data_IF_539893394244
#
_entry.id   IF_539893394244
#
_cell.length_a   1.000
_cell.length_b   1.000
_cell.length_c   1.000
_cell.angle_alpha   90.00
_cell.angle_beta   90.00
_cell.angle_gamma   90.00
#
_symmetry.space_group_name_H-M   'P 1'
#
loop_
_entity.id
_entity.type
_entity.pdbx_description
1 polymer ?
#
# COMPACT_ATOMS: atom_id res chain seq x y z
N UNK A 1 -2.56 -25.53 -19.24
CA UNK A 1 -3.58 -25.44 -18.34
C UNK A 1 -3.51 -24.29 -17.60
N UNK A 2 -4.71 -23.03 -18.96
CA UNK A 2 -4.57 -22.27 -18.38
C UNK A 2 -5.20 -22.04 -16.99
N UNK A 3 -4.84 -21.41 -15.95
CA UNK A 3 -4.79 -21.09 -14.75
C UNK A 3 -5.97 -19.90 -14.61
N UNK A 4 -7.69 -19.87 -14.72
CA UNK A 4 -8.26 -18.89 -14.79
C UNK A 4 -8.01 -18.31 -13.47
N UNK A 5 -6.80 -17.26 -13.14
CA UNK A 5 -6.76 -16.18 -12.36
C UNK A 5 -7.26 -15.30 -12.08
N UNK A 6 -8.66 -15.10 -12.22
CA UNK A 6 -9.26 -13.91 -13.11
C UNK A 6 -9.68 -13.12 -11.70
N UNK A 7 -9.85 -13.64 -10.80
CA UNK A 7 -10.62 -13.30 -9.29
C UNK A 7 -9.83 -13.64 -8.34
N UNK A 8 -8.33 -13.87 -7.95
CA UNK A 8 -7.40 -13.98 -7.07
C UNK A 8 -7.10 -12.23 -6.59
N UNK A 9 -7.28 -12.77 -5.36
CA UNK A 9 -6.26 -11.10 -4.91
C UNK A 9 -4.63 -11.22 -5.00
N UNK A 10 -4.13 -12.09 -3.97
CA UNK A 10 -3.01 -12.80 -4.03
C UNK A 10 -2.25 -12.84 -5.66
N UNK A 11 -1.42 -12.33 -5.53
CA UNK A 11 -0.44 -12.41 -6.95
C UNK A 11 0.73 -13.20 -6.65
N UNK A 12 0.70 -14.31 -7.04
CA UNK A 12 2.55 -15.27 -6.49
C UNK A 12 3.38 -14.54 -7.25
N UNK A 13 4.45 -13.93 -6.68
CA UNK A 13 5.46 -13.61 -7.15
C UNK A 13 7.00 -13.80 -6.11
N UNK A 14 8.05 -14.22 -6.97
CA UNK A 14 9.49 -15.06 -6.23
C UNK A 14 10.08 -13.70 -6.18
N UNK A 15 10.52 -12.57 -6.34
CA UNK A 15 11.27 -11.69 -5.62
C UNK A 15 10.00 -10.33 -5.36
N UNK A 16 9.29 -10.23 -5.32
CA UNK A 16 8.39 -9.17 -5.22
C UNK A 16 7.57 -9.64 -4.23
N UNK A 17 7.07 -9.62 -2.66
CA UNK A 17 6.97 -9.57 -1.49
C UNK A 17 5.42 -9.11 -1.38
N UNK A 18 3.90 -9.92 -0.69
CA UNK A 18 2.79 -8.93 0.13
C UNK A 18 2.53 -8.76 -1.13
N UNK A 19 2.13 -8.86 -2.44
CA UNK A 19 1.67 -8.36 -3.65
C UNK A 19 -0.01 -9.42 -3.43
N UNK A 20 -0.62 -8.08 -3.72
CA UNK A 20 -2.25 -8.70 -3.98
C UNK A 20 -3.03 -7.34 -4.75
N UNK A 21 -4.04 -7.86 -5.54
CA UNK A 21 -5.07 -6.73 -5.80
C UNK A 21 -5.98 -6.32 -4.94
N UNK A 22 -6.26 -5.30 -4.89
CA UNK A 22 -8.11 -4.48 -4.17
C UNK A 22 -8.70 -4.70 -4.50
N UNK A 23 -8.72 -5.61 -5.85
CA UNK A 23 -10.40 -5.99 -6.25
C UNK A 23 -11.08 -7.23 -5.59
N UNK A 24 -12.58 -6.92 -5.95
CA UNK A 24 -13.40 -8.06 -5.22
C UNK A 24 -13.62 -7.79 -3.43
N UNK A 25 -13.72 -6.73 -3.21
CA UNK A 25 -13.88 -6.31 -1.73
C UNK A 25 -15.63 -5.89 -2.15
N UNK A 26 -16.67 -6.49 -0.86
CA UNK A 26 -17.45 -6.09 -0.98
C UNK A 26 -17.87 -4.55 -0.69
N UNK A 27 -18.44 -3.51 -1.22
CA UNK A 27 -18.59 -2.27 -0.66
C UNK A 27 -20.00 -1.78 -1.08
N UNK A 28 -20.10 -0.18 -0.95
CA UNK A 28 -21.41 -0.11 -0.69
C UNK A 28 -22.09 0.24 -1.86
N UNK A 29 -23.81 -0.02 -1.93
CA UNK A 29 -24.56 -0.10 -2.92
C UNK A 29 -24.39 -1.36 -3.35
N UNK A 30 -24.17 -2.38 -2.74
CA UNK A 30 -23.86 -4.19 -3.35
C UNK A 30 -23.30 -4.27 -4.33
N UNK A 31 -22.17 -3.49 -4.81
CA UNK A 31 -20.93 -3.66 -5.32
C UNK A 31 -19.77 -4.26 -4.96
N UNK A 32 -18.61 -4.29 -5.80
CA UNK A 32 -17.43 -4.87 -5.41
C UNK A 32 -16.44 -4.09 -5.96
N UNK A 33 -14.88 -4.05 -5.53
CA UNK A 33 -13.92 -3.49 -5.83
C UNK A 33 -13.55 -4.18 -7.42
N UNK A 34 -12.99 -3.40 -8.17
CA UNK A 34 -12.59 -3.66 -9.60
C UNK A 34 -11.30 -4.59 -9.54
N UNK A 35 -11.04 -5.87 -10.05
CA UNK A 35 -9.53 -6.42 -9.79
C UNK A 35 -9.04 -5.54 -11.43
N UNK A 36 -7.28 -5.85 -11.12
CA UNK A 36 -6.83 -5.05 -12.25
C UNK A 36 -6.75 -3.64 -12.17
N UNK A 37 -7.18 -3.06 -11.10
CA UNK A 37 -7.25 -1.23 -10.67
C UNK A 37 -5.96 -1.05 -9.81
N UNK A 38 -5.73 -1.69 -8.88
CA UNK A 38 -5.17 -0.98 -7.68
C UNK A 38 -4.25 -2.31 -7.41
N UNK A 39 -3.18 -2.51 -7.41
CA UNK A 39 -2.14 -3.31 -7.14
C UNK A 39 -0.95 -2.75 -5.98
N UNK A 40 -1.30 -3.16 -4.67
CA UNK A 40 -0.19 -3.33 -3.14
C UNK A 40 0.64 -4.18 -3.39
N UNK A 41 2.16 -3.48 -3.23
CA UNK A 41 3.18 -4.66 -2.91
C UNK A 41 4.36 -4.31 -1.72
N UNK A 42 4.79 -4.91 -1.41
CA UNK A 42 6.50 -4.80 -1.41
C UNK A 42 7.47 -4.21 -2.47
N UNK A 43 8.55 -3.99 -2.10
CA UNK A 43 9.27 -3.17 -3.28
C UNK A 43 9.59 -3.81 -4.36
N UNK A 44 9.29 -3.92 -5.72
CA UNK A 44 9.53 -4.29 -7.16
C UNK A 44 11.17 -4.21 -7.23
N UNK A 45 12.07 -5.02 -6.55
CA UNK A 45 13.39 -4.69 -6.74
C UNK A 45 14.40 -5.51 -7.52
N UNK A 46 14.93 -4.89 -8.42
CA UNK A 46 16.48 -5.69 -9.08
C UNK A 46 15.65 -6.03 -10.86
N UNK A 47 16.11 -7.14 -11.30
CA UNK A 47 16.05 -7.73 -12.60
C UNK A 47 14.93 -8.31 -11.85
N UNK A 48 13.62 -8.52 -12.23
CA UNK A 48 12.28 -9.04 -11.96
C UNK A 48 11.89 -10.51 -12.19
N UNK A 49 12.79 -10.81 -13.42
CA UNK A 49 12.71 -12.12 -14.22
C UNK A 49 11.69 -12.62 -14.11
N UNK A 50 11.07 -13.67 -14.14
CA UNK A 50 9.80 -14.42 -14.08
C UNK A 50 9.02 -13.58 -13.60
N UNK A 51 9.00 -13.12 -12.70
CA UNK A 51 7.71 -11.74 -12.06
C UNK A 51 7.51 -10.67 -12.70
N UNK A 52 8.23 -9.83 -13.85
CA UNK A 52 7.80 -9.47 -14.60
C UNK A 52 7.18 -9.81 -15.87
N UNK A 53 6.86 -11.20 -16.57
CA UNK A 53 5.92 -11.67 -17.15
C UNK A 53 4.55 -11.94 -16.57
N UNK A 54 4.76 -12.20 -14.87
CA UNK A 54 3.37 -12.28 -14.53
C UNK A 54 2.93 -10.59 -14.76
N UNK A 55 3.62 -9.65 -13.96
CA UNK A 55 3.08 -8.55 -13.67
C UNK A 55 2.80 -7.90 -15.09
N UNK A 56 3.51 -8.09 -16.12
CA UNK A 56 2.54 -7.92 -17.36
C UNK A 56 1.68 -8.50 -18.05
N UNK A 57 1.03 -9.35 -16.77
CA UNK A 57 -0.57 -9.51 -17.02
C UNK A 57 -1.68 -8.52 -16.63
N UNK A 58 -0.73 -7.66 -16.11
CA UNK A 58 -1.66 -6.71 -15.27
C UNK A 58 -1.14 -5.33 -16.05
N UNK A 59 -2.40 -4.69 -16.75
CA UNK A 59 -1.63 -3.35 -17.25
C UNK A 59 -1.73 -1.68 -16.30
N UNK A 60 -0.38 -2.10 -15.37
CA UNK A 60 0.41 -1.38 -15.19
C UNK A 60 0.67 -0.06 -15.53
N UNK A 61 0.20 0.80 -15.49
CA UNK A 61 0.37 2.27 -16.07
C UNK A 61 1.03 3.40 -15.26
N UNK A 62 0.75 3.00 -13.90
CA UNK A 62 1.40 4.06 -13.13
C UNK A 62 2.25 3.60 -11.90
N UNK A 63 3.03 3.78 -10.93
CA UNK A 63 3.54 3.20 -10.19
C UNK A 63 3.66 4.20 -9.19
N UNK A 64 3.56 4.23 -8.07
CA UNK A 64 3.87 5.42 -7.20
C UNK A 64 4.59 4.56 -5.76
N UNK A 65 5.69 5.39 -5.50
CA UNK A 65 6.85 4.82 -4.86
C UNK A 65 6.60 5.55 -3.26
N UNK A 66 6.08 4.47 -2.16
CA UNK A 66 5.64 6.16 -0.88
C UNK A 66 7.08 6.06 0.41
N UNK A 67 8.20 5.05 -0.51
CA UNK A 67 9.33 5.02 0.16
C UNK A 67 9.96 6.37 0.66
N UNK A 68 10.69 6.52 1.90
CA UNK A 68 11.84 7.62 2.28
C UNK A 68 12.85 7.97 1.19
N UNK A 69 13.64 8.89 1.04
CA UNK A 69 14.49 9.50 -0.05
C UNK A 69 15.36 8.65 0.26
N UNK A 70 16.03 8.36 1.43
CA UNK A 70 17.20 7.74 1.92
C UNK A 70 17.18 6.08 1.64
N UNK A 71 15.80 5.41 1.60
CA UNK A 71 15.53 4.33 1.10
C UNK A 71 15.26 3.93 -0.68
N UNK A 72 15.05 4.56 -1.24
CA UNK A 72 14.74 4.33 -2.37
C UNK A 72 16.16 5.05 -3.53
N UNK A 73 17.04 5.81 -3.07
CA UNK A 73 18.26 6.13 -3.63
C UNK A 73 19.09 4.75 -2.88
N UNK A 74 18.84 4.16 -2.30
CA UNK A 74 20.05 2.77 -1.74
C UNK A 74 19.37 1.54 -2.73
N UNK A 75 18.20 1.93 -2.51
CA UNK A 75 17.12 0.56 -3.70
C UNK A 75 16.45 0.58 -4.73
N UNK A 76 16.79 1.57 -5.70
CA UNK A 76 15.93 2.18 -6.62
C UNK A 76 15.03 0.90 -6.61
N UNK A 77 13.26 1.25 -7.38
CA UNK A 77 12.46 0.79 -7.70
C UNK A 77 12.88 0.21 -9.15
N UNK A 78 12.30 -1.01 -9.58
CA UNK A 78 12.34 -1.67 -10.81
C UNK A 78 11.73 -0.92 -12.07
N UNK A 79 10.71 -0.04 -11.40
CA UNK A 79 9.78 0.81 -12.41
C UNK A 79 10.47 1.80 -12.51
N UNK A 80 11.24 2.25 -11.60
CA UNK A 80 12.27 3.91 -11.55
C UNK A 80 12.35 4.08 -13.20
N UNK A 81 12.76 3.53 -14.01
CA UNK A 81 13.34 3.78 -15.29
C UNK A 81 12.45 3.00 -16.64
N UNK A 82 10.92 2.35 -16.08
CA UNK A 82 10.52 2.25 -17.44
C UNK A 82 9.87 3.22 -17.98
N UNK A 83 9.92 3.39 -19.25
CA UNK A 83 9.50 4.31 -20.04
C UNK A 83 8.30 4.49 -20.59
N UNK A 84 7.37 3.11 -20.11
CA UNK A 84 5.97 2.97 -20.48
C UNK A 84 5.24 3.50 -19.14
N UNK A 85 5.40 3.65 -18.00
CA UNK A 85 5.05 3.47 -16.49
C UNK A 85 5.39 5.35 -16.41
N UNK A 86 3.93 5.66 -15.72
CA UNK A 86 4.01 6.94 -15.12
C UNK A 86 4.97 6.59 -13.59
N UNK A 87 5.51 6.88 -13.13
CA UNK A 87 6.86 6.62 -12.13
C UNK A 87 6.35 7.95 -11.31
N UNK A 88 5.98 7.88 -10.03
CA UNK A 88 5.88 8.57 -8.69
C UNK A 88 6.51 8.54 -8.05
N UNK A 89 7.47 8.89 -7.19
CA UNK A 89 7.65 8.85 -5.58
C UNK A 89 7.61 10.14 -4.71
N UNK A 90 7.02 9.72 -4.08
CA UNK A 90 6.08 10.67 -2.48
C UNK A 90 6.40 9.67 -1.43
N UNK A 91 7.24 10.49 -0.42
CA UNK A 91 7.87 10.02 0.48
C UNK A 91 6.24 10.51 2.18
N UNK A 92 6.24 9.14 2.54
CA UNK A 92 5.04 8.99 3.78
C UNK A 92 5.35 9.03 4.75
N UNK A 93 6.74 8.53 4.82
CA UNK A 93 7.45 8.73 6.25
C UNK A 93 8.92 7.88 5.91
N UNK A 94 9.93 9.00 6.35
CA UNK A 94 10.97 8.85 6.25
C UNK A 94 11.51 7.85 7.49
N UNK A 95 11.76 6.37 7.34
CA UNK A 95 12.69 5.73 8.29
C UNK A 95 13.96 6.33 8.32
N UNK A 96 14.35 6.79 9.71
CA UNK A 96 15.58 7.42 9.97
C UNK A 96 15.87 6.93 11.39
N UNK A 97 16.53 6.79 12.04
CA UNK A 97 16.86 6.59 13.72
C UNK A 97 16.22 7.11 14.55
N UNK A 98 15.19 8.30 13.95
CA UNK A 98 14.56 9.14 14.86
C UNK A 98 13.00 8.51 15.12
N UNK A 99 12.50 8.37 13.94
CA UNK A 99 11.48 6.88 13.57
C UNK A 99 11.54 5.86 14.20
N UNK A 100 12.89 5.17 13.93
CA UNK A 100 13.08 4.08 14.87
C UNK A 100 12.94 3.96 16.28
N UNK A 101 13.87 5.17 17.33
CA UNK A 101 13.53 5.30 18.67
C UNK A 101 11.69 5.69 18.71
N UNK A 102 11.10 6.26 18.10
CA UNK A 102 9.51 6.83 17.92
C UNK A 102 9.08 5.29 17.53
N UNK A 103 9.32 4.64 16.83
CA UNK A 103 8.31 3.45 17.01
C UNK A 103 8.98 2.47 18.23
N UNK A 104 9.78 1.93 18.53
CA UNK A 104 9.94 1.16 19.67
C UNK A 104 9.10 1.74 21.01
N UNK A 105 9.26 2.93 21.34
CA UNK A 105 8.48 3.77 22.34
C UNK A 105 7.37 3.74 22.27
N UNK A 106 6.86 4.05 21.22
CA UNK A 106 5.46 4.09 20.75
C UNK A 106 4.64 3.24 19.88
N UNK A 107 2.97 2.88 19.89
CA UNK A 107 2.35 2.01 19.44
C UNK A 107 2.36 2.60 17.37
N UNK A 108 2.44 1.70 17.17
CA UNK A 108 2.94 1.56 15.43
C UNK A 108 1.75 2.26 14.78
N UNK A 109 0.43 2.46 15.56
CA UNK A 109 -0.42 3.26 14.64
C UNK A 109 -0.17 4.92 14.76
N UNK A 110 0.78 4.89 16.07
CA UNK A 110 0.55 6.99 15.94
C UNK A 110 1.56 6.83 15.16
N UNK A 111 2.19 6.09 14.51
CA UNK A 111 3.53 6.23 13.55
C UNK A 111 2.40 6.38 11.88
N UNK A 112 1.36 5.95 11.96
CA UNK A 112 0.87 6.00 10.95
C UNK A 112 -0.26 7.27 10.66
N UNK A 113 -0.50 7.95 11.86
CA UNK A 113 -0.93 9.50 12.01
C UNK A 113 -0.07 10.13 11.96
N UNK A 114 0.94 10.24 11.88
CA UNK A 114 2.27 10.97 11.67
C UNK A 114 2.69 11.26 9.29
N UNK A 115 1.64 10.04 8.84
CA UNK A 115 1.52 10.09 7.74
C UNK A 115 0.61 10.69 7.24
N UNK A 116 -0.56 10.82 8.24
CA UNK A 116 -1.72 11.95 7.88
C UNK A 116 -1.32 13.61 8.37
N UNK A 117 -0.35 13.89 9.14
CA UNK A 117 -0.39 15.00 9.98
C UNK A 117 0.94 15.89 9.78
N UNK A 118 2.71 15.08 9.65
CA UNK A 118 3.48 15.57 8.98
C UNK A 118 3.77 15.39 7.84
N UNK A 119 2.91 14.39 6.72
CA UNK A 119 3.35 14.27 5.19
C UNK A 119 2.02 14.30 4.57
N UNK A 120 1.04 15.45 4.47
CA UNK A 120 0.29 15.98 4.40
C UNK A 120 -0.11 16.21 3.19
N UNK A 121 1.25 16.72 2.60
CA UNK A 121 1.40 16.85 0.85
C UNK A 121 1.78 15.86 0.07
N UNK A 122 2.57 15.50 0.76
CA UNK A 122 3.03 14.10 0.10
C UNK A 122 1.46 13.03 0.17
N UNK A 123 0.57 12.97 1.20
CA UNK A 123 -0.26 12.53 0.94
C UNK A 123 -1.31 12.97 -0.35
N UNK A 124 -1.44 14.06 -0.12
CA UNK A 124 -1.98 14.98 -1.77
C UNK A 124 -1.80 14.60 -2.58
N UNK A 125 -0.47 14.31 -2.80
CA UNK A 125 0.20 14.30 -4.42
C UNK A 125 0.04 12.68 -4.51
N UNK A 126 -0.12 11.53 -3.58
CA UNK A 126 -0.02 10.19 -3.74
C UNK A 126 -1.61 10.40 -4.57
N UNK A 127 -2.83 10.49 -3.95
CA UNK A 127 -3.70 10.66 -4.25
C UNK A 127 -4.44 11.79 -5.43
N UNK A 128 -3.90 12.83 -5.79
CA UNK A 128 -3.53 13.30 -7.30
C UNK A 128 -3.05 12.60 -8.00
N UNK A 129 -1.77 11.93 -7.88
CA UNK A 129 -1.42 11.14 -9.07
C UNK A 129 -2.17 9.92 -9.22
N UNK A 130 -2.99 9.14 -8.17
CA UNK A 130 -3.75 8.23 -8.61
C UNK A 130 -5.18 8.91 -9.30
N UNK A 131 -5.70 10.31 -9.13
CA UNK A 131 -6.55 10.40 -9.91
C UNK A 131 -6.52 10.43 -11.07
N UNK A 132 -5.31 11.64 -11.92
CA UNK A 132 -4.75 11.70 -12.76
C UNK A 132 -4.33 9.97 -13.96
N UNK A 133 -4.23 9.15 -12.88
CA UNK A 133 -3.75 8.11 -13.62
C UNK A 133 -3.99 7.54 -14.75
N UNK A 134 -3.40 7.35 -16.13
CA UNK A 134 -4.41 6.73 -16.78
C UNK A 134 -4.89 5.26 -16.60
N UNK A 135 -5.78 5.24 -18.09
CA UNK A 135 -6.03 4.06 -18.05
C UNK A 135 -5.26 2.66 -17.84
N UNK A 136 -5.41 1.93 -17.23
CA UNK A 136 -4.46 0.78 -16.25
C UNK A 136 -4.39 0.50 -15.54
N UNK A 137 -3.88 -0.23 -14.47
CA UNK A 137 -3.57 -0.59 -13.17
C UNK A 137 -2.48 0.57 -12.40
N UNK A 138 -3.01 0.91 -10.93
CA UNK A 138 -2.38 1.62 -10.34
C UNK A 138 -1.48 0.36 -9.18
N UNK A 139 0.05 0.66 -9.36
CA UNK A 139 0.91 0.17 -8.69
C UNK A 139 1.33 0.39 -7.29
N UNK A 140 1.28 0.61 -6.35
CA UNK A 140 1.61 1.48 -5.25
C UNK A 140 2.42 0.06 -4.03
N UNK A 141 3.90 0.50 -3.69
CA UNK A 141 4.40 0.42 -2.44
C UNK A 141 5.51 0.74 -2.09
N UNK A 142 5.68 0.32 -0.49
CA UNK A 142 6.95 0.42 0.21
C UNK A 142 8.15 -0.04 0.13
N UNK A 143 8.74 -0.80 1.06
CA UNK A 143 9.92 -1.49 1.18
C UNK A 143 9.19 -2.91 1.49
N UNK A 144 8.08 -3.63 2.52
CA UNK A 144 7.52 -4.60 2.64
C UNK A 144 6.03 -4.55 2.26
N UNK A 145 5.31 -3.68 1.52
CA UNK A 145 4.09 -2.94 1.39
C UNK A 145 3.26 -3.24 2.34
N UNK A 146 3.61 -2.95 3.45
CA UNK A 146 2.64 -3.83 4.86
C UNK A 146 2.21 -2.00 5.55
N UNK A 147 3.30 -1.02 5.75
CA UNK A 147 2.69 0.44 6.68
C UNK A 147 2.24 1.70 5.51
N UNK A 148 3.58 1.91 5.10
CA UNK A 148 2.67 3.07 4.29
C UNK A 148 1.59 2.51 3.16
N UNK A 149 1.54 1.45 2.52
CA UNK A 149 1.33 0.58 1.72
C UNK A 149 -0.29 0.73 2.14
N UNK A 150 -0.08 -0.27 3.17
CA UNK A 150 -1.51 -0.28 4.02
C UNK A 150 -2.48 0.96 4.63
N UNK A 151 -1.71 1.89 4.66
CA UNK A 151 -2.53 3.44 4.75
C UNK A 151 -3.07 3.92 3.83
N UNK A 152 -2.31 3.93 2.56
CA UNK A 152 -3.15 3.91 0.88
C UNK A 152 -4.29 3.09 0.81
N UNK A 153 -3.74 2.06 0.67
CA UNK A 153 -4.90 0.83 0.47
C UNK A 153 -6.20 1.24 1.58
N UNK A 154 -6.13 1.25 3.19
CA UNK A 154 -7.02 1.18 3.91
C UNK A 154 -8.17 2.56 3.70
N UNK A 155 -7.28 3.64 3.40
CA UNK A 155 -8.44 4.79 2.43
C UNK A 155 -8.70 4.57 1.15
N UNK A 156 -8.27 4.02 0.15
CA UNK A 156 -8.97 3.75 -1.19
C UNK A 156 -10.12 3.02 -0.65
N UNK A 157 -10.12 1.59 0.44
CA UNK A 157 -11.07 0.81 0.49
C UNK A 157 -12.54 1.83 0.99
N UNK A 158 -11.99 2.61 1.85
CA UNK A 158 -12.69 3.75 2.67
C UNK A 158 -13.79 4.21 1.80
N UNK A 159 -12.84 4.66 1.35
CA UNK A 159 -13.31 5.95 -0.26
C UNK A 159 -14.89 5.04 -0.32
N UNK A 160 -14.78 4.02 -1.02
CA UNK A 160 -15.78 3.49 -1.48
C UNK A 160 -16.82 2.68 -0.86
N UNK A 161 -16.48 2.64 1.09
CA UNK A 161 -17.61 1.68 1.49
C UNK A 161 -17.05 0.75 1.79
N UNK A 162 -16.00 0.14 1.66
CA UNK A 162 -15.65 -1.20 1.88
C UNK A 162 -15.89 -1.19 3.66
N UNK A 163 -16.07 -2.99 4.26
CA UNK A 163 -16.35 -2.55 5.80
C UNK A 163 -14.90 -2.66 6.21
N UNK A 164 -15.38 -2.23 7.41
CA UNK A 164 -13.73 -1.87 8.74
C UNK A 164 -13.07 -3.07 8.67
N UNK A 165 -13.81 -4.39 9.09
CA UNK A 165 -13.30 -5.49 8.99
C UNK A 165 -12.71 -6.16 7.66
N UNK A 166 -12.88 -5.76 6.65
CA UNK A 166 -12.78 -6.17 5.10
C UNK A 166 -11.17 -5.58 5.10
N UNK A 167 -10.88 -4.10 5.57
CA UNK A 167 -9.79 -2.77 5.63
C UNK A 167 -8.89 -3.33 6.49
N UNK A 168 -9.51 -4.25 7.66
CA UNK A 168 -8.07 -4.40 8.58
C UNK A 168 -7.95 -6.23 8.37
N UNK A 169 -8.73 -6.99 7.87
CA UNK A 169 -8.21 -8.08 7.17
C UNK A 169 -7.29 -8.16 5.84
N UNK A 170 -7.42 -7.05 4.99
CA UNK A 170 -6.61 -7.02 3.61
C UNK A 170 -5.26 -6.39 4.71
N UNK A 171 -5.59 -5.96 5.90
CA UNK A 171 -3.88 -5.39 6.59
C UNK A 171 -3.10 -6.44 7.00
N UNK A 172 -3.81 -7.30 7.66
CA UNK A 172 -3.46 -8.13 8.39
C UNK A 172 -2.94 -9.24 7.60
N UNK A 173 -3.40 -9.84 6.88
CA UNK A 173 -3.12 -10.57 5.64
C UNK A 173 -1.50 -10.47 5.49
N UNK A 174 -1.05 -8.98 5.35
CA UNK A 174 0.14 -9.20 5.21
C UNK A 174 1.58 -9.62 6.12
N UNK A 175 0.84 -10.47 7.52
CA UNK A 175 1.84 -11.08 8.02
C UNK A 175 2.16 -12.19 7.34
N UNK A 176 1.24 -13.28 7.00
CA UNK A 176 1.26 -14.68 5.87
C UNK A 176 2.06 -14.07 4.95
N UNK A 177 1.87 -12.93 4.51
CA UNK A 177 2.40 -13.16 2.78
C UNK A 177 3.47 -12.39 2.86
N UNK A 178 4.70 -12.17 4.19
CA UNK A 178 5.62 -12.08 4.61
C UNK A 178 6.76 -12.51 5.26
N UNK A 179 6.05 -13.75 6.00
CA UNK A 179 6.28 -14.92 6.53
C UNK A 179 7.66 -14.95 5.72
N UNK A 180 7.40 -16.37 4.63
CA UNK A 180 8.12 -16.40 4.15
C UNK A 180 9.66 -15.83 3.74
N UNK A 181 9.43 -14.61 3.51
CA UNK A 181 11.08 -13.62 3.47
C UNK A 181 11.36 -13.31 4.67
N UNK A 182 10.54 -13.31 5.78
CA UNK A 182 10.98 -13.06 7.12
C UNK A 182 12.18 -14.12 7.76
N UNK A 183 11.42 -15.57 7.45
CA UNK A 183 12.28 -16.49 7.42
C UNK A 183 12.93 -16.79 7.05
N UNK A 184 13.69 -16.71 5.75
CA UNK A 184 14.88 -16.63 4.96
C UNK A 184 15.71 -15.57 5.23
N UNK A 185 15.18 -13.97 5.48
CA UNK A 185 16.14 -12.98 6.28
C UNK A 185 16.58 -13.34 7.64
N UNK A 186 15.86 -14.10 8.29
CA UNK A 186 16.49 -14.61 10.04
C UNK A 186 17.66 -16.03 9.54
N UNK A 187 17.42 -16.82 8.93
CA UNK A 187 17.80 -18.01 8.73
C UNK A 187 18.86 -17.63 8.31
N UNK A 188 19.28 -16.67 7.30
CA UNK A 188 20.65 -15.69 6.78
C UNK A 188 21.36 -14.77 7.76
N UNK A 189 20.70 -15.17 9.14
CA UNK A 189 21.26 -14.45 10.19
C UNK A 189 20.57 -12.63 10.65
N UNK A 190 19.85 -12.22 9.58
CA UNK A 190 19.39 -11.08 9.81
C UNK A 190 18.44 -10.70 10.83
N UNK A 191 18.66 -10.64 11.95
CA UNK A 191 17.30 -10.47 13.31
C UNK A 191 16.79 -9.24 13.34
N UNK A 192 16.69 -8.74 12.05
CA UNK A 192 15.88 -7.16 11.83
C UNK A 192 14.73 -8.02 11.63
N UNK A 193 14.74 -8.61 11.08
CA UNK A 193 13.17 -9.40 10.37
C UNK A 193 12.41 -10.40 11.13
N UNK A 194 13.11 -10.49 12.46
CA UNK A 194 12.77 -11.26 13.66
C UNK A 194 11.45 -11.16 14.62
N UNK A 195 10.39 -11.24 14.20
CA UNK A 195 8.84 -10.89 14.62
C UNK A 195 8.60 -10.74 16.12
N UNK A 196 10.15 -11.97 17.03
CA UNK A 196 9.90 -12.00 18.17
C UNK A 196 10.56 -10.68 18.96
N UNK A 197 11.28 -10.46 18.45
CA UNK A 197 12.63 -8.98 18.69
C UNK A 197 12.07 -8.40 18.24
N UNK A 198 11.43 -8.04 16.82
CA UNK A 198 10.84 -6.76 16.05
C UNK A 198 9.26 -6.67 16.39
N UNK A 199 8.46 -6.54 17.32
CA UNK A 199 6.58 -6.82 16.86
C UNK A 199 6.44 -5.89 16.11
N UNK A 200 7.06 -4.19 15.93
CA UNK A 200 6.89 -3.58 14.60
C UNK A 200 6.65 -4.27 13.66
N UNK A 201 7.36 -5.52 13.25
CA UNK A 201 7.02 -6.19 11.82
C UNK A 201 5.53 -6.76 11.31
N UNK A 202 4.67 -7.58 12.60
CA UNK A 202 3.48 -7.57 12.60
C UNK A 202 2.36 -6.72 12.04
N UNK A 203 1.83 -7.40 11.43
CA UNK A 203 0.35 -6.37 10.80
C UNK A 203 -0.62 -6.67 11.94
N UNK A 204 -0.72 -6.11 12.76
CA UNK A 204 -1.74 -6.83 14.15
C UNK A 204 -3.30 -5.40 13.60
N UNK A 205 -4.03 -6.54 13.40
CA UNK A 205 -5.67 -6.08 13.55
C UNK A 205 -5.68 -4.58 14.16
N UNK A 206 -5.41 -4.64 15.75
CA UNK A 206 -5.74 -3.25 16.34
C UNK A 206 -4.67 -1.41 15.92
N UNK A 207 -3.64 -2.14 15.10
CA UNK A 207 -2.98 -0.87 14.80
C UNK A 207 -4.04 -0.69 13.56
N UNK A 208 -4.24 -1.08 12.20
CA UNK A 208 -5.00 -0.37 11.18
C UNK A 208 -6.45 -0.09 11.76
N UNK A 209 -6.84 -0.61 12.78
CA UNK A 209 -8.41 -0.19 13.40
C UNK A 209 -8.27 0.98 13.98
N UNK A 210 -7.25 0.83 15.26
CA UNK A 210 -7.00 2.49 15.74
C UNK A 210 -6.55 3.12 14.85
N UNK A 211 -5.79 2.89 13.56
CA UNK A 211 -5.64 4.10 12.36
C UNK A 211 -6.75 5.10 11.52
N UNK A 212 -7.58 3.95 11.58
CA UNK A 212 -9.20 4.42 10.54
C UNK A 212 -10.10 4.66 11.63
N UNK A 213 -10.15 4.29 12.91
CA UNK A 213 -11.36 5.09 14.18
C UNK A 213 -10.31 6.49 14.20
N UNK A 214 -8.78 6.99 14.52
CA UNK A 214 -8.71 8.45 14.55
C UNK A 214 -8.64 9.39 13.26
N UNK A 215 -9.00 8.16 12.11
CA UNK A 215 -9.38 9.29 10.90
C UNK A 215 -10.94 9.89 10.96
N UNK A 216 -11.68 8.91 11.67
CA UNK A 216 -13.25 8.86 11.38
C UNK A 216 -13.17 9.67 12.28
N UNK A 217 -12.87 9.88 13.74
CA UNK A 217 -13.17 10.89 14.76
C UNK A 217 -12.33 11.98 14.91
N UNK A 218 -11.57 12.08 13.85
CA UNK A 218 -10.77 13.76 13.65
C UNK A 218 -11.01 14.11 12.42
N UNK A 219 -11.63 13.40 11.49
CA UNK A 219 -12.09 13.99 10.07
C UNK A 219 -13.60 13.65 9.54
N UNK A 220 -14.13 12.91 10.54
CA UNK A 220 -15.42 12.22 10.23
C UNK A 220 -15.08 11.49 8.83
N UNK A 221 -14.11 11.37 8.21
CA UNK A 221 -14.13 10.49 7.11
C UNK A 221 -13.05 10.29 5.94
N UNK A 222 -12.54 9.61 5.97
CA UNK A 222 -11.51 9.28 4.90
C UNK A 222 -11.45 10.55 3.30
N UNK A 223 -12.52 10.86 2.93
CA UNK A 223 -13.00 11.93 2.15
C UNK A 223 -13.05 13.18 2.49
N UNK A 224 -13.38 13.42 3.90
CA UNK A 224 -13.01 14.91 4.61
C UNK A 224 -11.79 14.87 5.02
N UNK A 225 -10.97 13.83 5.02
CA UNK A 225 -9.00 13.75 5.47
C UNK A 225 -9.06 14.48 4.13
N UNK A 226 -8.96 13.49 3.60
CA UNK A 226 -8.33 14.14 2.01
C UNK A 226 -8.74 15.62 0.84
N UNK A 227 -10.04 15.77 1.39
CA UNK A 227 -10.20 17.45 0.80
C UNK A 227 -9.91 18.11 1.94
N UNK A 228 -9.66 18.47 3.00
CA UNK A 228 -8.64 19.28 4.23
C UNK A 228 -8.14 18.95 3.52
N UNK A 229 -6.77 18.04 3.20
CA UNK A 229 -5.47 18.73 2.88
C UNK A 229 -5.27 19.15 1.18
N UNK A 230 -6.51 19.30 -0.04
CA UNK A 230 -6.21 19.87 -0.90
C UNK A 230 -7.20 18.86 -2.09
N UNK A 231 -7.13 17.58 -2.05
CA UNK A 231 -7.63 17.01 -2.57
C UNK A 231 -9.07 17.12 -3.40
N UNK A 232 -9.25 17.49 -4.42
CA UNK A 232 -10.88 17.93 -5.08
C UNK A 232 -11.76 16.90 -5.31
N UNK A 233 -12.97 16.66 -4.91
CA UNK A 233 -13.98 16.20 -4.46
C UNK A 233 -14.08 15.65 -5.91
N UNK A 234 -13.93 16.39 -7.16
CA UNK A 234 -14.22 15.88 -8.79
C UNK A 234 -12.90 14.19 -8.89
N UNK A 235 -11.67 14.53 -8.31
CA UNK A 235 -10.73 13.99 -7.75
C UNK A 235 -10.89 12.50 -7.89
N UNK A 236 -11.61 12.78 -5.97
CA UNK A 236 -12.13 11.63 -5.66
C UNK A 236 -13.05 10.61 -6.24
N UNK A 237 -13.58 11.87 -6.64
CA UNK A 237 -14.62 10.76 -7.89
C UNK A 237 -14.48 10.21 -8.89
N UNK A 238 -12.59 10.86 -9.48
CA UNK A 238 -12.21 10.14 -10.32
C UNK A 238 -11.74 8.84 -9.81
N UNK A 239 -11.12 8.63 -8.43
CA UNK A 239 -10.56 7.43 -7.75
C UNK A 239 -11.15 6.58 -7.42
N UNK A 240 -13.19 6.80 -6.65
CA UNK A 240 -14.08 5.89 -7.01
C UNK A 240 -14.38 5.17 -8.02
N UNK A 241 -14.40 6.26 -9.60
CA UNK A 241 -15.00 5.34 -10.50
C UNK A 241 -14.15 4.37 -10.86
N UNK A 242 -12.44 4.39 -10.93
CA UNK A 242 -11.30 3.42 -11.11
C UNK A 242 -11.71 2.55 -10.17
N UNK A 243 -12.14 2.44 -8.81
CA UNK A 243 -12.35 1.28 -7.74
C UNK A 243 -13.49 0.48 -8.54
N UNK A 244 -14.59 0.89 -8.66
CA UNK A 244 -15.95 0.57 -9.46
C UNK A 244 -16.12 0.26 -10.36
N UNK A 245 -15.72 1.08 -11.30
CA UNK A 245 -16.18 0.76 -12.76
C UNK A 245 -15.31 -0.24 -13.58
#
# INVERSE_FOLDING_TARGET
MSHNSGNARRILLDGVFNCRDLGGYPCAGGKTTKFGRFIRCGIPFGPMGPDRARLAEIPVKTVIDLRGNGESKVAPSAYAKEPDIVYHHYTLLEINPAYVEKVESQPLWESYVCSLTEHKENMAQVFHAIAAAPEGAVLFHCALGKDRTGIVAAMLLSLVGVDRLDIIADYQISNTYLQPMFRTMVEDGNDIFDEEKNPHLKSDPETMEKFCTYLDETYGSTRAYLESIGVTSEELDAIVRKLMD
#
